data_IF_459701299576
#
_entry.id   IF_459701299576
#
_cell.length_a   1.000
_cell.length_b   1.000
_cell.length_c   1.000
_cell.angle_alpha   90.00
_cell.angle_beta   90.00
_cell.angle_gamma   90.00
#
_symmetry.space_group_name_H-M   'P 1'
#
loop_
_entity.id
_entity.type
_entity.pdbx_description
1 polymer ?
#
# COMPACT_ATOMS: atom_id res chain seq x y z
N UNK A 1 -11.92 -39.60 -33.44
CA UNK A 1 -11.95 -37.79 -32.35
C UNK A 1 -12.59 -36.77 -32.90
N UNK A 2 -13.30 -36.78 -31.83
CA UNK A 2 -14.61 -35.72 -32.13
C UNK A 2 -14.45 -34.24 -32.01
N UNK A 3 -14.01 -33.45 -33.14
CA UNK A 3 -13.33 -32.05 -32.95
C UNK A 3 -15.28 -31.07 -32.32
N UNK A 4 -14.85 -30.60 -30.92
CA UNK A 4 -16.12 -29.69 -30.32
C UNK A 4 -15.92 -28.15 -31.01
N UNK A 5 -16.84 -28.27 -31.52
CA UNK A 5 -16.84 -26.16 -32.06
C UNK A 5 -16.97 -25.21 -30.77
N UNK A 6 -16.28 -24.13 -31.62
CA UNK A 6 -16.49 -23.12 -29.94
C UNK A 6 -17.34 -22.59 -30.07
N UNK A 7 -18.12 -22.25 -28.64
CA UNK A 7 -19.22 -21.19 -28.36
C UNK A 7 -18.59 -20.01 -28.81
N UNK A 8 -19.82 -19.12 -29.65
CA UNK A 8 -19.46 -17.89 -30.15
C UNK A 8 -19.38 -17.21 -29.07
N UNK A 9 -18.73 -15.92 -29.09
CA UNK A 9 -18.63 -15.17 -28.21
C UNK A 9 -19.83 -14.30 -27.49
N UNK A 10 -19.85 -13.75 -26.65
CA UNK A 10 -21.27 -13.26 -26.36
C UNK A 10 -20.75 -11.36 -26.60
N UNK A 11 -22.30 -11.18 -27.37
CA UNK A 11 -22.50 -9.69 -27.65
C UNK A 11 -21.93 -8.57 -26.73
N UNK A 12 -21.19 -7.57 -27.48
CA UNK A 12 -20.57 -6.60 -26.46
C UNK A 12 -21.65 -5.84 -25.62
N UNK A 13 -21.96 -6.17 -24.41
CA UNK A 13 -22.98 -5.55 -23.32
C UNK A 13 -21.99 -4.13 -22.80
N UNK A 14 -22.52 -2.94 -22.57
CA UNK A 14 -22.21 -1.71 -22.34
C UNK A 14 -21.30 -1.38 -21.34
N UNK A 15 -20.36 -1.70 -21.55
CA UNK A 15 -19.58 -0.96 -19.75
C UNK A 15 -19.68 0.47 -18.89
N UNK A 16 -20.95 -0.30 -17.90
CA UNK A 16 -21.61 0.72 -17.36
C UNK A 16 -20.66 1.37 -16.27
N UNK A 17 -20.00 2.51 -16.80
CA UNK A 17 -19.15 3.51 -16.02
C UNK A 17 -19.30 3.28 -14.39
N UNK A 18 -18.09 2.82 -13.39
CA UNK A 18 -18.98 3.02 -12.18
C UNK A 18 -18.97 4.33 -11.62
N UNK A 19 -20.21 4.47 -11.19
CA UNK A 19 -20.84 5.36 -10.36
C UNK A 19 -20.12 5.95 -9.25
N UNK A 20 -19.35 7.36 -9.61
CA UNK A 20 -18.21 7.27 -8.31
C UNK A 20 -19.60 8.35 -7.74
N UNK A 21 -19.68 7.46 -6.47
CA UNK A 21 -20.41 7.92 -5.42
C UNK A 21 -19.29 9.03 -4.92
N UNK A 22 -19.72 10.82 -4.92
CA UNK A 22 -19.07 11.86 -4.44
C UNK A 22 -18.98 11.72 -2.55
N UNK A 23 -18.16 11.27 -2.28
CA UNK A 23 -17.84 11.49 -0.72
C UNK A 23 -18.39 12.88 -0.37
N UNK A 24 -19.99 12.93 0.56
CA UNK A 24 -19.65 14.14 1.08
C UNK A 24 -18.20 14.82 1.70
N UNK A 25 -17.70 15.69 1.40
CA UNK A 25 -16.67 16.23 1.59
C UNK A 25 -16.65 16.74 3.89
N UNK A 26 -16.94 15.53 4.30
CA UNK A 26 -17.05 16.13 6.26
C UNK A 26 -15.62 16.69 6.32
N UNK A 27 -16.29 18.62 5.92
CA UNK A 27 -14.96 18.83 7.20
C UNK A 27 -14.78 18.69 8.08
N UNK A 28 -13.46 18.50 8.86
CA UNK A 28 -13.23 18.00 9.80
C UNK A 28 -13.03 19.10 10.53
N UNK A 29 -14.08 19.13 11.63
CA UNK A 29 -13.91 20.24 12.49
C UNK A 29 -12.31 20.76 12.96
N UNK A 30 -11.99 21.58 12.78
CA UNK A 30 -10.49 22.05 13.40
C UNK A 30 -10.81 21.51 14.78
N UNK A 31 -10.12 20.71 15.46
CA UNK A 31 -9.84 20.06 16.72
C UNK A 31 -8.66 21.14 17.48
N UNK A 32 -9.36 21.95 18.20
CA UNK A 32 -8.75 23.10 19.52
C UNK A 32 -8.47 21.91 20.30
N UNK A 33 -8.06 20.57 20.18
CA UNK A 33 -7.62 20.34 21.36
C UNK A 33 -6.12 20.80 21.62
N UNK A 34 -5.31 20.45 22.50
CA UNK A 34 -3.52 20.22 22.72
C UNK A 34 -3.15 20.23 21.26
N UNK A 35 -2.03 21.46 20.46
CA UNK A 35 -1.50 21.28 19.49
C UNK A 35 -0.56 20.56 19.80
N UNK A 36 -0.30 18.84 19.33
CA UNK A 36 0.37 17.57 19.05
C UNK A 36 1.35 17.50 18.22
N UNK A 37 1.99 18.71 18.22
CA UNK A 37 2.69 19.04 17.57
C UNK A 37 3.53 17.36 16.87
N UNK A 38 3.03 16.86 15.80
CA UNK A 38 4.24 15.70 15.72
C UNK A 38 4.89 15.88 14.16
N UNK A 39 6.20 16.19 14.88
CA UNK A 39 7.42 16.33 14.11
C UNK A 39 7.50 15.36 12.59
N UNK A 40 7.29 14.43 12.75
CA UNK A 40 7.16 13.55 11.93
C UNK A 40 6.00 12.32 11.42
N UNK A 41 5.03 12.90 10.82
CA UNK A 41 4.09 11.84 10.54
C UNK A 41 4.46 10.83 8.75
N UNK A 42 4.05 9.49 9.24
CA UNK A 42 4.50 8.72 8.15
C UNK A 42 3.22 8.13 7.78
N UNK A 43 2.42 8.28 6.61
CA UNK A 43 1.15 7.54 6.22
C UNK A 43 1.51 6.31 5.82
N UNK A 44 1.38 5.09 6.33
CA UNK A 44 1.10 3.38 6.19
C UNK A 44 2.96 3.06 6.91
N UNK A 45 2.78 1.86 7.40
CA UNK A 45 3.30 0.80 8.05
C UNK A 45 3.64 -0.23 7.11
N UNK A 46 4.03 0.05 5.83
CA UNK A 46 4.46 -1.04 5.31
C UNK A 46 6.02 -1.07 5.37
N UNK A 47 6.61 -1.67 4.10
CA UNK A 47 8.20 -1.98 4.07
C UNK A 47 9.14 -0.21 3.81
N UNK A 48 8.23 0.55 2.94
CA UNK A 48 8.70 1.71 3.12
C UNK A 48 8.38 2.58 4.08
N UNK A 49 7.53 2.58 4.56
CA UNK A 49 6.99 3.59 5.97
C UNK A 49 7.84 3.26 6.82
N UNK A 50 7.98 2.05 7.10
CA UNK A 50 9.17 1.45 8.20
C UNK A 50 10.07 1.65 7.89
N UNK A 51 11.09 1.48 6.63
CA UNK A 51 11.96 1.61 6.25
C UNK A 51 12.44 3.11 6.76
N UNK A 52 11.70 3.89 6.39
CA UNK A 52 12.36 5.74 6.46
C UNK A 52 12.04 5.89 7.74
N UNK A 53 11.14 5.63 8.73
CA UNK A 53 11.29 5.50 9.84
C UNK A 53 12.61 5.15 10.89
N UNK A 54 12.90 3.90 10.44
CA UNK A 54 14.19 3.03 10.60
C UNK A 54 15.54 4.42 10.16
N UNK A 55 15.43 4.83 8.83
CA UNK A 55 16.34 5.95 8.54
C UNK A 55 16.55 7.05 9.15
N UNK A 56 15.15 7.54 9.57
CA UNK A 56 15.39 8.71 10.47
C UNK A 56 15.88 8.62 11.60
N UNK A 57 15.46 7.19 12.22
CA UNK A 57 15.74 6.98 13.70
C UNK A 57 17.79 7.08 13.72
N UNK A 58 17.94 5.57 13.04
CA UNK A 58 19.45 5.47 12.74
C UNK A 58 20.32 6.36 12.48
N UNK A 59 20.15 6.80 11.30
CA UNK A 59 20.94 7.63 10.37
C UNK A 59 20.63 9.63 10.85
N UNK A 60 19.32 9.76 10.23
CA UNK A 60 18.73 10.98 10.70
C UNK A 60 18.64 11.69 11.70
N UNK A 61 19.29 10.74 13.08
CA UNK A 61 19.41 11.97 14.54
C UNK A 61 17.72 12.08 14.86
N UNK A 62 16.73 11.72 14.15
CA UNK A 62 15.36 11.91 14.93
C UNK A 62 15.19 10.86 16.27
N UNK A 63 14.67 11.55 17.01
CA UNK A 63 14.10 10.87 18.19
C UNK A 63 12.70 10.08 17.71
N UNK A 64 12.72 8.32 17.87
CA UNK A 64 12.02 8.12 17.83
C UNK A 64 10.53 8.42 18.19
N UNK A 65 10.52 8.64 19.76
CA UNK A 65 9.07 9.80 20.16
C UNK A 65 8.29 10.89 19.25
N UNK A 66 9.58 11.47 18.57
CA UNK A 66 9.05 12.46 17.22
C UNK A 66 8.38 11.76 15.94
N UNK A 67 8.47 10.78 15.95
CA UNK A 67 7.92 10.11 15.07
C UNK A 67 6.25 9.28 15.12
N UNK A 68 5.30 9.19 14.29
CA UNK A 68 4.35 8.87 14.36
C UNK A 68 3.94 7.68 13.35
N UNK A 69 3.64 6.56 13.21
CA UNK A 69 2.92 5.75 12.48
C UNK A 69 1.81 5.81 12.03
N UNK A 70 0.78 5.96 11.03
CA UNK A 70 -0.64 5.56 11.11
C UNK A 70 -0.40 4.96 10.00
N UNK A 71 -0.88 3.50 10.14
CA UNK A 71 -1.50 2.53 9.79
C UNK A 71 -2.53 1.79 9.91
N UNK A 72 -3.72 1.83 8.58
CA UNK A 72 -4.97 0.88 9.22
C UNK A 72 -5.07 -0.54 9.97
N UNK A 73 -3.29 -1.00 9.83
CA UNK A 73 -3.55 -2.66 10.49
C UNK A 73 -3.28 -2.59 11.67
N UNK A 74 -3.50 -3.63 12.50
CA UNK A 74 -2.75 -3.26 14.08
C UNK A 74 -1.51 -3.62 13.87
N UNK A 75 -0.50 -3.88 13.13
CA UNK A 75 0.83 -3.88 13.70
C UNK A 75 1.68 -3.84 11.95
N UNK A 76 2.66 -3.15 12.26
CA UNK A 76 3.31 -2.80 11.14
C UNK A 76 3.96 -3.98 10.19
N UNK A 77 4.02 -3.74 8.69
CA UNK A 77 4.08 -4.62 8.41
C UNK A 77 3.26 -6.08 8.20
N UNK A 78 1.83 -6.03 8.63
CA UNK A 78 1.08 -6.87 8.49
C UNK A 78 0.83 -7.02 6.98
N UNK A 79 0.26 -6.01 6.35
CA UNK A 79 -0.20 -6.32 5.19
C UNK A 79 0.76 -7.01 4.45
N UNK A 80 2.20 -6.58 4.36
CA UNK A 80 3.35 -6.88 3.68
C UNK A 80 3.56 -8.39 3.84
N UNK A 81 3.81 -8.95 5.64
CA UNK A 81 3.59 -10.59 5.20
C UNK A 81 2.93 -11.28 5.30
N UNK A 82 1.42 -10.84 4.98
CA UNK A 82 0.77 -11.71 4.29
C UNK A 82 0.82 -11.77 3.01
N UNK A 83 1.14 -10.68 2.34
CA UNK A 83 1.42 -11.04 0.85
C UNK A 83 2.80 -11.25 0.31
N UNK A 84 3.51 -11.79 1.15
CA UNK A 84 4.96 -12.46 1.33
C UNK A 84 4.84 -13.76 1.35
N UNK A 85 3.46 -14.62 2.51
CA UNK A 85 3.24 -15.16 3.02
C UNK A 85 2.50 -16.09 1.55
N UNK A 86 1.23 -15.25 1.40
CA UNK A 86 0.85 -15.59 -0.06
C UNK A 86 1.22 -16.14 -1.03
N UNK A 87 2.75 -15.68 -1.33
CA UNK A 87 3.67 -15.87 -2.69
C UNK A 87 4.65 -17.09 -2.54
N UNK A 88 4.58 -17.74 -1.05
CA UNK A 88 5.41 -18.40 -0.55
C UNK A 88 7.24 -17.81 -0.39
N UNK A 89 6.89 -17.08 -0.30
CA UNK A 89 7.83 -15.99 -0.03
C UNK A 89 9.56 -16.00 1.39
N UNK A 90 10.43 -17.03 1.13
CA UNK A 90 10.98 -16.95 2.51
C UNK A 90 12.15 -15.96 3.16
N UNK A 91 12.67 -15.21 1.54
CA UNK A 91 13.65 -14.14 1.26
C UNK A 91 13.27 -13.32 0.63
N UNK A 92 13.88 -11.61 1.10
CA UNK A 92 13.46 -10.92 0.02
C UNK A 92 14.36 -10.90 -1.21
N UNK A 93 13.65 -10.61 -2.42
CA UNK A 93 14.22 -10.80 -3.72
C UNK A 93 14.52 -9.42 -3.81
N UNK A 94 15.66 -9.36 -4.51
CA UNK A 94 16.05 -7.76 -4.98
C UNK A 94 15.48 -7.24 -6.37
N UNK A 95 14.62 -6.17 -5.87
CA UNK A 95 13.98 -5.14 -6.72
C UNK A 95 14.80 -5.22 -8.11
N UNK A 96 16.55 -4.96 -7.75
CA UNK A 96 17.55 -4.61 -8.93
C UNK A 96 17.91 -6.13 -9.63
N UNK A 97 17.72 -6.95 -8.82
CA UNK A 97 18.04 -8.50 -9.59
C UNK A 97 17.23 -8.92 -10.55
N UNK A 98 16.44 -8.52 -11.30
CA UNK A 98 15.36 -9.43 -11.47
C UNK A 98 14.99 -8.17 -12.66
N UNK A 99 15.46 -7.44 -13.72
CA UNK A 99 14.58 -6.38 -14.82
C UNK A 99 13.03 -6.91 -14.58
N UNK A 100 12.48 -6.33 -13.90
CA UNK A 100 10.98 -5.93 -14.34
C UNK A 100 10.16 -5.26 -15.75
N UNK A 101 11.28 -4.94 -16.77
CA UNK A 101 11.25 -4.35 -17.50
C UNK A 101 11.06 -4.74 -18.61
N UNK A 102 10.72 -4.25 -19.72
CA UNK A 102 9.55 -5.18 -20.98
C UNK A 102 11.05 -5.43 -21.69
N UNK A 103 11.84 -4.96 -21.76
CA UNK A 103 13.12 -5.33 -22.73
C UNK A 103 14.46 -4.12 -22.72
N UNK A 104 15.16 -5.02 -22.69
CA UNK A 104 16.91 -3.92 -22.69
C UNK A 104 16.45 -2.84 -23.77
#
# INVERSE_FOLDING_TARGET
TRIRSVPEAPANRPVQKPHVRSRPSQRFAANDGPNTHIPWLIVGGGIHGVHIAARLIGEGGIKASSIRIVDSNQSLLQTWKSRTAATGMEYLRSSAGFHLDVDE
#
